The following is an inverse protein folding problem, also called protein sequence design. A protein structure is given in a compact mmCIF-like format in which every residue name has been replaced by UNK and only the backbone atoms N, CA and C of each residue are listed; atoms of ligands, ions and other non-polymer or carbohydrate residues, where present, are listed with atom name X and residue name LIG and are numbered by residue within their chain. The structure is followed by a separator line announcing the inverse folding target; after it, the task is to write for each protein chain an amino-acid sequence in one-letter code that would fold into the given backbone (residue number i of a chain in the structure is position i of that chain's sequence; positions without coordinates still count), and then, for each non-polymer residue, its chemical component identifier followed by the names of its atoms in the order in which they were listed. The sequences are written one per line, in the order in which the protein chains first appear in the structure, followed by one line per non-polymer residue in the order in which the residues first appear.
data_IF_293483275747
#
_entry.id   IF_293483275747
#
_cell.length_a   1.000
_cell.length_b   1.000
_cell.length_c   1.000
_cell.angle_alpha   90.00
_cell.angle_beta   90.00
_cell.angle_gamma   90.00
#
_symmetry.space_group_name_H-M   'P 1'
#
loop_
_entity.id
_entity.type
_entity.pdbx_description
1 polymer ?
#
# COMPACT_ATOMS: atom_id res chain seq x y z
N UNK A 1 6.66 2.76 -17.81
CA UNK A 1 6.57 3.79 -16.46
C UNK A 1 5.02 4.56 -16.78
N UNK A 2 4.01 4.60 -16.00
CA UNK A 2 3.16 5.08 -16.29
C UNK A 2 3.36 6.40 -16.56
N UNK A 3 2.32 7.32 -17.47
CA UNK A 3 3.37 8.57 -17.80
C UNK A 3 2.81 9.51 -16.65
N UNK A 4 2.35 9.16 -15.81
CA UNK A 4 1.76 10.39 -14.64
C UNK A 4 2.83 11.07 -13.84
N UNK A 5 3.57 10.32 -13.21
CA UNK A 5 4.80 10.04 -12.52
C UNK A 5 5.59 10.83 -13.48
N UNK A 6 5.88 10.72 -14.59
CA UNK A 6 6.67 11.14 -15.56
C UNK A 6 6.29 12.87 -15.54
N UNK A 7 5.49 12.93 -15.98
CA UNK A 7 4.29 14.24 -16.44
C UNK A 7 4.88 15.26 -15.03
N UNK A 8 5.21 14.56 -13.80
CA UNK A 8 4.72 15.88 -12.59
C UNK A 8 5.60 15.57 -11.67
N UNK A 9 6.84 14.72 -12.27
CA UNK A 9 8.28 14.67 -11.44
C UNK A 9 8.76 15.74 -10.85
N UNK A 10 8.62 16.90 -11.05
CA UNK A 10 9.16 17.91 -10.37
C UNK A 10 8.39 18.01 -8.55
N UNK A 11 6.82 17.87 -9.17
CA UNK A 11 6.08 18.02 -8.08
C UNK A 11 6.30 16.88 -6.97
N UNK A 12 5.93 15.86 -7.46
CA UNK A 12 6.44 14.46 -6.63
C UNK A 12 7.88 15.09 -5.54
N UNK A 13 8.75 15.30 -6.27
CA UNK A 13 9.69 15.39 -6.12
C UNK A 13 9.95 16.87 -4.79
N UNK A 14 9.30 17.86 -5.09
CA UNK A 14 9.06 19.08 -3.95
C UNK A 14 8.56 18.32 -3.05
N UNK A 15 7.50 17.33 -2.66
CA UNK A 15 6.48 16.97 -1.72
C UNK A 15 6.94 16.14 -0.84
N UNK A 16 7.96 14.66 -1.53
CA UNK A 16 7.82 13.35 -1.28
C UNK A 16 9.65 13.73 -0.32
N UNK A 17 10.09 13.12 -0.07
CA UNK A 17 11.52 13.24 0.61
C UNK A 17 12.42 11.59 -0.47
N UNK A 18 11.36 10.57 -0.72
CA UNK A 18 11.50 9.65 -1.84
C UNK A 18 10.64 9.42 -2.65
N UNK A 19 9.89 8.63 -3.96
CA UNK A 19 9.72 8.27 -4.47
C UNK A 19 9.83 7.09 -5.00
N UNK A 20 9.79 5.47 -4.69
CA UNK A 20 9.75 4.21 -5.09
C UNK A 20 8.50 3.83 -6.16
N UNK A 21 8.74 3.42 -7.39
CA UNK A 21 8.10 2.62 -8.45
C UNK A 21 8.06 1.01 -8.39
N UNK A 22 7.42 0.69 -8.06
CA UNK A 22 7.15 -0.81 -7.85
C UNK A 22 8.07 -1.74 -9.48
N UNK A 23 8.62 -1.95 -9.99
CA UNK A 23 9.04 -2.81 -10.84
C UNK A 23 7.76 -4.10 -11.24
N UNK A 24 7.53 -4.62 -10.22
CA UNK A 24 7.08 -6.32 -10.72
C UNK A 24 5.84 -5.64 -10.80
N UNK A 25 5.24 -4.59 -10.44
CA UNK A 25 3.57 -4.06 -10.31
C UNK A 25 3.82 -3.54 -11.65
N UNK A 26 4.78 -2.69 -12.91
CA UNK A 26 4.93 -2.52 -13.83
C UNK A 26 4.78 -3.30 -15.31
N UNK A 27 5.10 -4.73 -14.33
CA UNK A 27 5.33 -5.55 -15.66
C UNK A 27 4.06 -6.55 -15.35
N UNK A 28 3.20 -6.49 -14.48
CA UNK A 28 2.07 -7.08 -14.22
C UNK A 28 0.52 -6.77 -15.33
N UNK A 29 0.03 -7.65 -15.69
CA UNK A 29 -1.37 -7.35 -15.95
C UNK A 29 -2.08 -6.14 -15.36
N UNK A 30 -3.04 -5.00 -15.78
CA UNK A 30 -3.62 -3.91 -15.40
C UNK A 30 -4.46 -4.08 -13.97
N UNK A 31 -4.60 -5.26 -13.79
CA UNK A 31 -6.20 -6.00 -13.19
C UNK A 31 -5.05 -6.46 -11.80
N UNK A 32 -3.99 -6.90 -11.60
CA UNK A 32 -3.07 -7.12 -11.18
C UNK A 32 -1.84 -6.35 -10.15
N UNK A 33 -2.09 -5.49 -11.22
CA UNK A 33 -0.57 -4.25 -11.04
C UNK A 33 -1.22 -3.86 -9.58
N UNK A 34 -1.83 -3.07 -8.67
CA UNK A 34 -2.20 -2.65 -7.34
C UNK A 34 -2.08 -3.80 -6.44
N UNK A 35 -2.29 -5.11 -6.75
CA UNK A 35 -2.41 -5.91 -5.77
C UNK A 35 -1.09 -6.83 -5.25
N UNK A 36 -0.43 -6.66 -6.88
CA UNK A 36 1.56 -6.74 -6.72
C UNK A 36 1.85 -5.60 -6.19
N UNK A 37 1.91 -4.12 -6.42
CA UNK A 37 2.61 -3.41 -5.50
C UNK A 37 2.32 -3.09 -3.72
N UNK A 38 0.90 -3.69 -3.52
CA UNK A 38 0.75 -3.04 -2.39
C UNK A 38 1.29 -4.90 -1.69
N UNK A 39 1.80 -5.98 -2.34
CA UNK A 39 2.70 -6.63 -1.47
C UNK A 39 3.27 -6.70 -1.41
N UNK A 40 4.10 -5.82 -2.39
CA UNK A 40 6.02 -5.66 -2.05
C UNK A 40 6.31 -4.77 -1.64
N UNK A 41 4.85 -3.87 -0.87
CA UNK A 41 5.15 -2.80 0.41
C UNK A 41 4.82 -3.38 1.46
N UNK A 42 3.91 -4.82 1.87
CA UNK A 42 3.88 -5.33 3.11
C UNK A 42 4.74 -5.95 3.19
N UNK A 43 5.35 -6.80 2.58
CA UNK A 43 6.63 -7.43 2.35
C UNK A 43 8.39 -6.84 3.61
N UNK A 44 7.96 -5.79 3.11
CA UNK A 44 8.86 -4.85 3.71
C UNK A 44 8.58 -3.95 4.72
N UNK A 45 7.54 -3.94 4.61
CA UNK A 45 6.69 -3.23 6.35
C UNK A 45 6.67 -4.03 7.59
N UNK A 46 7.26 -3.20 8.41
CA UNK A 46 7.32 -3.68 9.64
C UNK A 46 5.67 -3.42 10.79
N UNK A 47 5.09 -2.20 10.75
CA UNK A 47 3.71 -1.89 11.00
C UNK A 47 2.86 -1.59 9.85
N UNK A 48 1.96 -2.55 9.58
CA UNK A 48 0.38 -1.63 8.76
C UNK A 48 -0.58 -0.95 9.37
N UNK A 49 -0.49 0.67 8.80
CA UNK A 49 -1.72 1.24 9.39
C UNK A 49 -2.73 1.29 8.59
N UNK A 50 -3.87 0.65 8.41
CA UNK A 50 -5.28 1.34 7.20
C UNK A 50 -6.71 1.51 7.89
N UNK A 51 -7.32 1.86 7.23
CA UNK A 51 -8.89 1.92 8.09
C UNK A 51 -9.69 1.23 6.72
N UNK A 52 -10.33 -0.11 7.56
CA UNK A 52 -10.92 -0.76 6.53
C UNK A 52 -11.78 -1.14 7.57
N UNK A 53 -13.28 -0.54 6.62
CA UNK A 53 -14.27 -0.85 7.48
C UNK A 53 -14.89 -1.70 6.95
N UNK A 54 -15.10 -2.17 5.33
CA UNK A 54 -15.30 -3.60 4.94
C UNK A 54 -14.70 -4.73 4.84
N UNK A 55 -15.34 -6.08 4.64
CA UNK A 55 -14.24 -6.63 4.62
C UNK A 55 -14.53 -7.79 3.32
N UNK A 56 -14.44 -6.57 2.25
CA UNK A 56 -14.11 -6.74 0.94
C UNK A 56 -13.36 -6.19 0.00
N UNK A 57 -12.85 -6.45 -0.73
CA UNK A 57 -12.31 -5.23 -2.03
C UNK A 57 -10.59 -5.61 -1.83
N UNK A 58 -10.09 -4.78 -3.02
CA UNK A 58 -8.32 -5.28 -2.68
C UNK A 58 -7.81 -4.63 -1.62
N UNK A 59 -8.52 -3.56 -0.87
CA UNK A 59 -7.96 -3.14 0.41
C UNK A 59 -7.64 -4.20 1.34
N UNK A 60 -9.13 -4.64 1.74
CA UNK A 60 -9.47 -5.51 2.61
C UNK A 60 -8.54 -6.77 1.91
N UNK A 61 -7.87 -7.26 1.18
CA UNK A 61 -7.51 -7.97 0.68
C UNK A 61 -5.95 -8.37 0.58
N UNK A 62 -5.32 -7.13 0.72
CA UNK A 62 -4.23 -6.40 1.10
C UNK A 62 -4.04 -6.36 2.55
N UNK A 63 -4.60 -6.52 3.40
CA UNK A 63 -4.34 -6.71 4.94
C UNK A 63 -4.65 -8.19 5.55
N UNK A 64 -5.63 -8.65 4.77
CA UNK A 64 -5.64 -10.31 4.84
C UNK A 64 -4.03 -11.11 4.66
N UNK A 65 -3.18 -10.50 3.80
CA UNK A 65 -2.03 -10.83 2.66
C UNK A 65 -1.02 -10.33 4.47
N UNK A 66 -1.05 -9.21 4.25
CA UNK A 66 -0.17 -7.90 5.90
C UNK A 66 -0.24 -9.43 7.11
N UNK A 67 -1.55 -10.39 7.46
CA UNK A 67 -1.88 -10.56 8.57
C UNK A 67 -1.10 -12.43 8.42
N UNK A 68 -1.61 -12.63 7.50
CA UNK A 68 -0.76 -14.05 6.81
C UNK A 68 0.95 -14.20 7.00
N UNK A 69 1.01 -12.49 6.34
CA UNK A 69 2.96 -12.38 6.29
C UNK A 69 3.38 -12.42 8.12
N UNK A 70 1.95 -12.15 9.19
CA UNK A 70 2.59 -11.75 10.79
C UNK A 70 2.90 -10.35 10.36
N UNK A 71 2.55 -9.77 9.81
CA UNK A 71 2.60 -8.44 10.51
C UNK A 71 1.90 -7.95 11.60
N UNK A 72 2.62 -6.09 11.83
CA UNK A 72 1.61 -5.73 12.75
C UNK A 72 0.67 -4.74 12.14
N UNK A 73 -0.55 -5.36 12.59
CA UNK A 73 -1.30 -4.22 12.18
C UNK A 73 -2.33 -3.29 12.78
N UNK A 74 -2.44 -2.10 12.28
CA UNK A 74 -3.17 -0.66 13.71
C UNK A 74 -4.51 -0.51 12.38
N UNK A 75 -5.97 -0.79 12.43
CA UNK A 75 -6.75 -0.52 11.77
C UNK A 75 -7.53 0.88 12.74
N UNK A 76 -7.65 1.83 11.96
CA UNK A 76 -7.99 3.14 12.33
C UNK A 76 -9.59 2.95 12.40
N UNK A 77 -10.04 1.90 11.42
CA UNK A 77 -11.42 2.00 11.78
C UNK A 77 -12.18 1.47 12.84
N UNK A 78 -11.03 0.29 12.96
CA UNK A 78 -11.53 -0.48 14.64
C UNK A 78 -11.77 0.22 16.15
N UNK A 79 -11.77 1.58 15.88
CA UNK A 79 -11.83 2.54 17.51
C UNK A 79 -12.17 1.84 18.76
N UNK A 80 -11.41 0.80 19.14
CA UNK A 80 -11.23 1.30 20.67
C UNK A 80 -9.89 2.23 20.80
N UNK A 81 -10.03 3.24 21.13
CA UNK A 81 -9.38 4.60 20.89
C UNK A 81 -7.68 3.89 21.59
N UNK A 82 -6.82 4.04 20.17
CA UNK A 82 -5.49 4.12 20.44
C UNK A 82 -4.61 5.56 21.46
N UNK A 83 -5.08 4.70 23.10
CA UNK A 83 -4.32 5.61 24.11
C UNK A 83 -2.50 5.46 23.87
N UNK A 84 -2.45 6.73 23.09
CA UNK A 84 -1.05 7.00 23.59
C UNK A 84 -0.17 7.34 24.88
#
# INVERSE_FOLDING_TARGET
MKSEYRDNEKEYLDYYDEVEVCAGSSEAHPKFAIQVRNRSMIDRADLVVCCIQHKSGGAYATIRYAEKQGKKIVNLADEKGIGF
#
